data_IF_419652917434
#
_entry.id   IF_419652917434
#
_cell.length_a   1.000
_cell.length_b   1.000
_cell.length_c   1.000
_cell.angle_alpha   90.00
_cell.angle_beta   90.00
_cell.angle_gamma   90.00
#
_symmetry.space_group_name_H-M   'P 1'
#
loop_
_entity.id
_entity.type
_entity.pdbx_description
1 polymer ?
#
# COMPACT_ATOMS: atom_id res chain seq x y z
N UNK A 1 -5.37 -10.03 -4.24
CA UNK A 1 -3.95 -9.79 -5.24
C UNK A 1 -2.66 -10.32 -4.60
N UNK A 2 -1.86 -10.65 -4.98
CA UNK A 2 -0.53 -11.45 -4.84
C UNK A 2 0.60 -10.74 -5.95
N UNK A 3 1.43 -10.08 -5.09
CA UNK A 3 2.78 -9.38 -5.66
C UNK A 3 4.13 -9.52 -5.14
N UNK A 4 5.00 -9.00 -5.33
CA UNK A 4 6.23 -9.16 -4.66
C UNK A 4 6.97 -7.67 -4.99
N UNK A 5 7.61 -7.23 -3.85
CA UNK A 5 8.05 -6.12 -3.36
C UNK A 5 9.42 -5.75 -4.64
N UNK A 6 10.22 -5.12 -4.78
CA UNK A 6 11.44 -5.11 -5.35
C UNK A 6 12.66 -5.68 -5.42
N UNK A 7 12.78 -5.82 -3.69
CA UNK A 7 13.32 -7.50 -2.94
C UNK A 7 13.04 -8.72 -3.13
N UNK A 8 11.65 -9.10 -3.61
CA UNK A 8 11.00 -10.06 -4.12
C UNK A 8 10.37 -10.57 -2.86
N UNK A 9 10.15 -9.73 -2.11
CA UNK A 9 9.24 -9.79 -0.64
C UNK A 9 7.68 -10.32 -1.17
N UNK A 10 7.01 -12.01 -0.70
CA UNK A 10 5.78 -11.77 -1.15
C UNK A 10 4.68 -10.70 -0.12
N UNK A 11 4.24 -10.18 -0.77
CA UNK A 11 2.92 -9.02 -0.34
C UNK A 11 1.37 -9.40 -1.52
N UNK A 12 0.74 -9.84 -0.19
CA UNK A 12 -1.02 -9.65 -0.52
C UNK A 12 -1.92 -9.02 0.22
N UNK A 13 -2.49 -8.46 -0.86
CA UNK A 13 -4.23 -8.07 -0.38
C UNK A 13 -5.41 -9.13 -0.67
N UNK A 14 -6.08 -9.11 0.53
CA UNK A 14 -7.38 -9.90 0.48
C UNK A 14 -8.55 -8.36 0.32
N UNK A 15 -9.81 -9.24 0.46
CA UNK A 15 -10.52 -8.24 0.60
C UNK A 15 -10.86 -7.48 2.05
N UNK A 16 -10.38 -7.82 3.10
CA UNK A 16 -10.02 -7.73 4.83
C UNK A 16 -11.76 -7.74 5.35
N UNK A 17 -11.38 -6.17 6.18
CA UNK A 17 -12.45 -5.77 7.36
C UNK A 17 -11.90 -4.09 7.17
N UNK A 18 -13.24 -3.55 7.86
CA UNK A 18 -12.44 -2.40 8.46
C UNK A 18 -11.24 -1.68 9.00
N UNK A 19 -10.35 -2.69 9.21
CA UNK A 19 -9.28 -2.03 9.75
C UNK A 19 -7.71 -2.97 9.25
N UNK A 20 -8.14 -3.40 8.04
CA UNK A 20 -7.07 -4.05 7.28
C UNK A 20 -7.42 -4.38 6.01
N UNK A 21 -6.82 -4.57 5.00
CA UNK A 21 -7.29 -5.22 3.57
C UNK A 21 -7.58 -4.25 2.84
N UNK A 22 -8.31 -4.34 1.54
CA UNK A 22 -9.09 -3.81 0.54
C UNK A 22 -9.88 -3.19 1.15
N UNK A 23 -10.72 -3.53 2.01
CA UNK A 23 -12.20 -2.85 2.58
C UNK A 23 -11.44 -1.81 3.43
N UNK A 24 -10.85 -1.94 4.33
CA UNK A 24 -10.06 -0.61 4.86
C UNK A 24 -9.54 0.59 4.29
N UNK A 25 -8.74 0.38 2.99
CA UNK A 25 -7.73 1.02 2.36
C UNK A 25 -8.97 1.84 1.53
N UNK A 26 -10.30 1.18 1.14
CA UNK A 26 -11.22 1.89 -0.02
C UNK A 26 -12.08 2.91 1.01
N UNK A 27 -12.40 2.49 1.94
CA UNK A 27 -13.25 3.53 3.45
C UNK A 27 -12.79 4.45 4.00
N UNK A 28 -11.11 4.47 4.24
CA UNK A 28 -10.39 5.29 4.77
C UNK A 28 -9.41 6.23 4.15
N UNK A 29 -9.18 6.01 2.35
CA UNK A 29 -8.86 6.30 1.42
C UNK A 29 -8.82 6.93 0.16
N UNK A 30 -10.03 6.01 0.08
CA UNK A 30 -10.61 6.77 -1.58
C UNK A 30 -10.45 7.62 -2.51
N UNK A 31 -10.92 8.66 -1.36
CA UNK A 31 -11.25 10.17 -1.29
C UNK A 31 -9.70 10.67 -1.63
N UNK A 32 -9.01 10.44 -0.83
CA UNK A 32 -7.23 10.95 -1.12
C UNK A 32 -6.64 10.16 -2.62
N UNK A 33 -7.32 9.04 -3.19
CA UNK A 33 -7.04 8.28 -4.26
C UNK A 33 -7.79 9.39 -5.56
N UNK A 34 -8.99 9.54 -5.01
CA UNK A 34 -9.65 9.90 -6.05
C UNK A 34 -9.32 11.64 -6.14
N UNK A 35 -8.45 12.17 -5.37
CA UNK A 35 -8.27 13.71 -5.28
C UNK A 35 -6.50 13.62 -6.33
N UNK A 36 -6.18 12.52 -6.47
CA UNK A 36 -5.29 11.90 -7.11
C UNK A 36 -5.63 11.72 -8.48
N UNK A 37 -6.47 11.25 -9.00
CA UNK A 37 -7.27 10.63 -10.45
C UNK A 37 -7.01 8.92 -10.16
N UNK A 38 -6.80 8.46 -9.19
CA UNK A 38 -6.66 6.92 -9.14
C UNK A 38 -7.80 6.37 -8.55
N UNK A 39 -8.13 5.98 -9.46
CA UNK A 39 -9.79 4.91 -9.30
C UNK A 39 -9.66 3.49 -9.12
N UNK A 40 -8.34 3.05 -9.96
CA UNK A 40 -8.25 1.41 -9.24
C UNK A 40 -6.64 1.31 -8.21
N UNK A 41 -7.07 1.33 -7.43
CA UNK A 41 -6.46 1.20 -6.43
C UNK A 41 -5.51 -0.25 -6.07
N UNK A 42 -6.00 -0.97 -6.21
CA UNK A 42 -5.83 -2.69 -6.60
C UNK A 42 -4.38 -2.56 -7.84
N UNK A 43 -4.69 -2.14 -8.89
CA UNK A 43 -3.67 -2.38 -9.65
C UNK A 43 -2.59 -1.02 -9.61
N UNK A 44 -3.31 0.04 -8.97
CA UNK A 44 -2.31 0.85 -8.68
C UNK A 44 -1.43 0.45 -7.52
N UNK A 45 -1.49 -0.63 -6.67
CA UNK A 45 -0.94 -0.71 -6.02
C UNK A 45 0.31 -2.05 -6.20
N UNK A 46 -0.69 -2.28 -7.21
CA UNK A 46 0.58 -3.97 -7.84
C UNK A 46 1.64 -3.28 -8.74
N UNK A 47 1.27 -1.88 -9.71
CA UNK A 47 1.98 -1.27 -10.08
C UNK A 47 3.11 -0.79 -9.09
N UNK A 48 2.99 -0.41 -8.40
CA UNK A 48 3.88 0.44 -6.71
C UNK A 48 4.47 -0.62 -6.34
N UNK A 49 4.11 -1.84 -6.10
CA UNK A 49 5.18 -3.02 -5.97
C UNK A 49 5.98 -3.17 -7.01
N UNK A 50 6.39 -2.64 -8.54
CA UNK A 50 7.22 -3.46 -8.80
C UNK A 50 8.54 -2.36 -8.91
N UNK A 51 8.45 -1.56 -8.50
CA UNK A 51 9.30 -0.15 -8.18
C UNK A 51 10.29 -0.36 -6.75
N UNK A 52 11.43 0.69 -6.34
CA UNK A 52 11.91 0.44 -5.14
C UNK A 52 11.52 1.61 -4.31
N UNK A 53 10.79 1.26 -2.88
CA UNK A 53 10.46 2.63 -1.79
C UNK A 53 11.94 3.17 -1.70
N UNK A 54 11.37 4.52 -0.97
CA UNK A 54 12.77 4.90 -1.16
C UNK A 54 12.97 5.42 0.23
N UNK A 55 12.07 4.67 1.27
CA UNK A 55 12.45 4.06 3.05
C UNK A 55 11.03 3.13 3.06
N UNK A 56 12.10 2.17 3.93
CA UNK A 56 11.57 1.00 4.69
C UNK A 56 11.56 1.30 6.32
N UNK A 57 10.59 0.82 6.86
CA UNK A 57 11.09 0.46 8.51
C UNK A 57 9.79 -0.44 8.82
N UNK A 58 10.13 -0.55 10.29
CA UNK A 58 9.59 -0.55 11.46
C UNK A 58 8.63 0.18 12.40
N UNK A 59 7.42 0.70 12.11
CA UNK A 59 6.74 1.34 13.33
C UNK A 59 5.98 0.82 14.21
N UNK A 60 5.36 1.54 15.48
CA UNK A 60 4.48 0.48 16.20
C UNK A 60 3.43 -0.34 16.23
N UNK A 61 2.74 -0.10 14.74
CA UNK A 61 1.73 -1.40 14.18
C UNK A 61 2.00 -2.05 13.00
N UNK A 62 3.91 -2.14 13.06
CA UNK A 62 4.15 -3.44 12.10
C UNK A 62 5.46 -2.68 11.00
N UNK A 63 5.45 -3.34 10.11
CA UNK A 63 6.56 -2.70 9.00
C UNK A 63 5.69 -2.09 7.93
N UNK A 64 6.26 -0.70 6.93
CA UNK A 64 5.68 -0.38 5.79
C UNK A 64 7.14 -0.21 5.07
N UNK A 65 6.42 0.19 3.90
CA UNK A 65 7.65 0.54 2.79
C UNK A 65 6.89 2.55 2.81
N UNK A 66 7.74 3.22 2.13
CA UNK A 66 7.35 4.41 1.26
C UNK A 66 7.86 4.51 0.18
N UNK A 67 7.01 4.39 -1.05
CA UNK A 67 7.44 4.69 -2.23
C UNK A 67 6.95 5.99 -3.25
N UNK A 68 7.91 6.85 -4.03
CA UNK A 68 7.38 8.02 -4.62
C UNK A 68 6.93 7.52 -6.12
N UNK A 69 6.03 8.21 -6.27
CA UNK A 69 5.38 8.18 -7.71
C UNK A 69 4.64 9.81 -8.03
N UNK A 70 4.97 10.04 -9.47
CA UNK A 70 4.74 11.44 -9.90
C UNK A 70 5.33 12.49 -8.78
N UNK A 71 6.05 12.08 -8.03
CA UNK A 71 6.57 13.41 -6.94
C UNK A 71 5.67 13.43 -5.68
N UNK A 72 4.77 12.41 -5.73
CA UNK A 72 3.94 12.17 -4.58
C UNK A 72 3.92 11.00 -3.51
N UNK A 73 4.22 11.15 -2.64
CA UNK A 73 4.50 9.76 -1.26
C UNK A 73 3.29 8.96 -1.13
N UNK A 74 3.80 7.51 -1.50
CA UNK A 74 2.82 6.73 -0.52
C UNK A 74 3.29 5.51 0.35
N UNK A 75 2.46 5.51 1.56
CA UNK A 75 2.91 4.55 2.35
C UNK A 75 2.10 3.35 2.44
N UNK A 76 2.83 2.21 2.27
CA UNK A 76 2.31 0.86 2.03
C UNK A 76 2.74 0.24 3.45
N UNK A 77 2.07 -0.61 4.22
CA UNK A 77 1.36 -0.75 5.57
C UNK A 77 1.49 -2.62 5.56
N UNK A 78 1.95 -2.83 6.02
CA UNK A 78 2.01 -4.49 6.35
C UNK A 78 2.09 -5.40 7.16
N UNK A 79 1.87 -6.25 7.26
CA UNK A 79 1.86 -7.78 8.49
C UNK A 79 3.57 -8.21 8.14
N UNK A 80 4.41 -8.56 9.56
CA UNK A 80 5.36 -9.94 9.13
C UNK A 80 5.47 -11.08 8.49
N UNK A 81 4.73 -11.17 7.88
CA UNK A 81 3.31 -12.35 6.72
C UNK A 81 3.15 -11.54 5.31
N UNK A 82 3.56 -10.41 5.24
CA UNK A 82 3.47 -9.51 4.04
C UNK A 82 2.27 -9.55 3.74
N UNK A 83 1.14 -9.72 4.97
CA UNK A 83 -0.16 -9.27 4.51
C UNK A 83 -0.35 -7.67 4.27
N UNK A 84 -1.71 -6.87 3.30
CA UNK A 84 -1.17 -5.59 3.20
C UNK A 84 -2.11 -5.30 4.09
N UNK A 85 -2.20 -4.29 5.04
CA UNK A 85 -2.89 -3.63 6.06
C UNK A 85 -3.14 -2.53 5.15
N UNK A 86 -2.75 -1.59 5.06
CA UNK A 86 -3.55 -0.33 4.84
C UNK A 86 -2.18 0.28 3.43
N UNK A 87 -3.15 0.79 2.46
CA UNK A 87 -1.83 1.94 1.21
C UNK A 87 -2.59 3.17 0.97
N UNK A 88 -1.75 4.23 1.42
CA UNK A 88 -2.69 5.36 1.14
C UNK A 88 -1.51 6.45 0.99
N UNK A 89 -1.74 7.26 -0.04
CA UNK A 89 -0.87 8.50 -0.28
C UNK A 89 -0.55 9.36 1.20
N UNK A 90 1.13 9.73 1.52
CA UNK A 90 1.10 10.45 2.21
C UNK A 90 0.57 11.39 3.01
N UNK A 91 0.55 12.28 3.77
CA UNK A 91 0.54 13.76 3.76
C UNK A 91 1.91 14.51 3.92
#
# INVERSE_FOLDING_TARGET
MVGKDSSGKLLWLEKGNDKAGLKHIINGHVEDFNAKGIQDIPNFLQDTLKINPIKQGTGPKGPYSVYVIDGQKYTLAYGNNGFIVSFYPSK
#
